data_IF_556050422272
#
_entry.id   IF_556050422272
#
_cell.length_a   1.000
_cell.length_b   1.000
_cell.length_c   1.000
_cell.angle_alpha   90.00
_cell.angle_beta   90.00
_cell.angle_gamma   90.00
#
_symmetry.space_group_name_H-M   'P 1'
#
loop_
_entity.id
_entity.type
_entity.pdbx_description
1 polymer ?
#
# COMPACT_ATOMS: atom_id res chain seq x y z
N UNK A 1 8.88 16.12 -0.50
CA UNK A 1 7.91 15.27 0.57
C UNK A 1 8.08 14.25 1.01
N UNK A 2 7.53 14.08 2.52
CA UNK A 2 7.72 13.28 3.41
C UNK A 2 6.93 11.71 3.03
N UNK A 3 7.35 10.97 3.62
CA UNK A 3 7.21 9.65 3.21
C UNK A 3 7.59 8.27 4.14
N UNK A 4 6.58 6.99 3.96
CA UNK A 4 6.94 6.05 5.15
C UNK A 4 7.71 5.01 4.15
N UNK A 5 8.43 4.30 4.82
CA UNK A 5 9.71 3.40 3.93
C UNK A 5 8.83 1.64 4.99
N UNK A 6 8.63 0.79 3.99
CA UNK A 6 8.63 -0.28 4.22
C UNK A 6 9.64 -1.26 3.52
N UNK A 7 10.15 -1.86 4.46
CA UNK A 7 10.96 -2.63 4.00
C UNK A 7 10.55 -4.04 4.00
N UNK A 8 10.72 -5.13 2.89
CA UNK A 8 10.17 -6.43 2.19
C UNK A 8 11.11 -7.70 1.94
N UNK A 9 11.20 -8.74 2.21
CA UNK A 9 12.03 -9.81 1.98
C UNK A 9 11.55 -9.83 0.56
N UNK A 10 10.32 -9.37 0.44
CA UNK A 10 9.61 -10.00 -1.11
C UNK A 10 9.60 -8.60 -2.18
N UNK A 11 10.28 -8.27 -2.48
CA UNK A 11 10.37 -6.76 -2.93
C UNK A 11 9.82 -6.63 -4.14
N UNK A 12 9.55 -7.84 -5.18
CA UNK A 12 9.24 -7.92 -6.83
C UNK A 12 7.73 -8.59 -6.34
N UNK A 13 7.15 -8.79 -5.22
CA UNK A 13 5.89 -8.64 -5.32
C UNK A 13 5.08 -8.06 -4.69
N UNK A 14 5.72 -7.17 -3.73
CA UNK A 14 5.32 -6.25 -2.97
C UNK A 14 5.17 -4.96 -3.95
N UNK A 15 6.46 -5.08 -4.70
CA UNK A 15 6.47 -3.61 -5.66
C UNK A 15 5.25 -4.00 -6.49
N UNK A 16 4.95 -5.25 -7.52
CA UNK A 16 4.27 -5.03 -7.96
C UNK A 16 2.44 -5.05 -7.77
N UNK A 17 2.27 -5.68 -6.55
CA UNK A 17 0.94 -5.30 -5.86
C UNK A 17 0.91 -3.90 -5.55
N UNK A 18 1.31 -3.21 -5.13
CA UNK A 18 1.14 -1.22 -5.27
C UNK A 18 1.47 -1.04 -6.74
N UNK A 19 2.21 -1.16 -7.47
CA UNK A 19 2.69 -0.93 -8.55
C UNK A 19 1.32 -1.25 -9.54
N UNK A 20 1.39 -2.73 -10.11
CA UNK A 20 -0.11 -3.06 -10.95
C UNK A 20 -0.95 -2.88 -10.33
N UNK A 21 -1.38 -3.88 -9.26
CA UNK A 21 -2.39 -4.38 -8.78
C UNK A 21 -3.07 -3.01 -8.38
N UNK A 22 -2.52 -1.89 -7.59
CA UNK A 22 -3.35 -1.10 -6.69
C UNK A 22 -3.14 -0.18 -8.11
N UNK A 23 -2.11 0.50 -8.71
CA UNK A 23 -1.69 1.38 -9.77
C UNK A 23 -1.37 2.46 -9.26
N UNK A 24 -0.81 2.53 -7.94
CA UNK A 24 -0.32 3.72 -7.47
C UNK A 24 1.15 4.48 -8.63
N UNK A 25 0.81 5.71 -8.39
CA UNK A 25 2.47 6.03 -9.70
C UNK A 25 3.60 5.62 -9.09
N UNK A 26 4.95 5.19 -9.36
CA UNK A 26 5.93 5.59 -9.17
C UNK A 26 6.82 6.91 -9.41
N UNK A 27 7.25 7.26 -8.04
CA UNK A 27 7.72 8.97 -8.09
C UNK A 27 9.01 8.96 -7.91
N UNK A 28 9.75 7.47 -7.79
CA UNK A 28 11.29 7.30 -7.41
C UNK A 28 11.68 5.80 -7.76
N UNK A 29 13.13 5.56 -8.11
CA UNK A 29 12.88 4.13 -8.16
C UNK A 29 14.28 3.87 -8.24
N UNK A 30 14.84 3.00 -7.58
CA UNK A 30 16.55 2.99 -7.37
C UNK A 30 16.67 1.16 -7.54
N UNK A 31 18.10 1.29 -8.37
CA UNK A 31 18.35 -0.43 -8.44
C UNK A 31 20.12 -0.21 -8.36
N UNK A 32 20.41 -0.79 -7.06
CA UNK A 32 21.99 -0.70 -6.88
C UNK A 32 22.02 -1.83 -6.20
N UNK A 33 23.47 -2.64 -6.90
CA UNK A 33 24.30 -3.52 -5.83
C UNK A 33 23.80 -3.65 -4.13
N UNK A 34 23.82 -2.35 -3.57
CA UNK A 34 23.57 -1.92 -2.15
C UNK A 34 22.16 -1.34 -1.81
N UNK A 35 21.24 -1.22 -2.53
CA UNK A 35 19.85 -0.86 -2.33
C UNK A 35 18.65 -0.63 -3.02
N UNK A 36 17.84 -1.08 -3.31
CA UNK A 36 16.86 -1.52 -4.03
C UNK A 36 15.75 -0.69 -3.28
N UNK A 37 14.66 0.22 -4.38
CA UNK A 37 13.90 0.58 -3.70
C UNK A 37 12.75 1.48 -4.60
N UNK A 38 11.73 1.14 -4.49
CA UNK A 38 10.76 2.10 -4.81
C UNK A 38 9.61 2.92 -4.45
N UNK A 39 9.49 4.00 -4.66
CA UNK A 39 8.46 4.91 -3.93
C UNK A 39 7.29 5.55 -5.09
N UNK A 40 6.13 5.11 -3.92
CA UNK A 40 4.72 5.40 -4.97
C UNK A 40 3.98 6.75 -4.48
N UNK A 41 3.21 7.16 -4.86
CA UNK A 41 2.39 7.93 -4.61
C UNK A 41 0.64 7.37 -4.12
N UNK A 42 0.19 7.66 -2.96
CA UNK A 42 -0.67 6.94 -2.62
C UNK A 42 -2.04 8.33 -2.41
N UNK A 43 -1.58 9.64 -3.14
CA UNK A 43 -2.79 10.63 -2.60
C UNK A 43 -2.71 11.11 -1.46
N UNK A 44 -1.72 11.81 -1.24
CA UNK A 44 -1.08 12.67 -0.14
C UNK A 44 -0.62 12.33 0.89
N UNK A 45 -0.26 10.71 0.48
CA UNK A 45 1.05 9.96 1.31
C UNK A 45 1.71 9.09 0.32
N UNK A 46 3.34 9.24 1.00
CA UNK A 46 4.23 8.74 -0.38
C UNK A 46 4.88 7.28 0.48
N UNK A 47 4.90 6.08 -0.26
CA UNK A 47 5.36 4.75 0.63
C UNK A 47 6.29 4.18 -0.48
N UNK A 48 7.80 4.34 0.27
CA UNK A 48 8.68 3.73 -0.21
C UNK A 48 8.69 2.16 0.09
N UNK A 49 9.29 1.32 -0.63
CA UNK A 49 9.35 0.18 -0.74
C UNK A 49 10.63 -0.50 -0.81
N UNK A 50 11.75 -0.44 0.30
CA UNK A 50 12.70 -1.52 0.10
C UNK A 50 13.01 -2.52 0.22
N UNK A 51 14.24 -2.93 -0.59
CA UNK A 51 14.47 -4.41 -0.49
C UNK A 51 15.46 -4.29 0.29
N UNK A 52 15.01 -5.36 1.77
CA UNK A 52 15.84 -5.21 2.56
C UNK A 52 16.69 -6.23 2.14
N UNK A 53 16.44 -7.35 1.60
CA UNK A 53 17.96 -8.27 1.19
C UNK A 53 18.86 -7.33 0.65
N UNK A 54 18.93 -6.15 0.08
CA UNK A 54 20.25 -5.21 -0.38
C UNK A 54 20.53 -4.60 0.33
N UNK A 55 19.78 -4.06 1.60
CA UNK A 55 20.47 -3.26 2.83
C UNK A 55 22.15 -3.44 3.43
N UNK A 56 22.86 -3.06 3.81
CA UNK A 56 23.66 -3.24 4.57
C UNK A 56 23.52 -3.70 5.95
N UNK A 57 22.40 -3.29 6.61
CA UNK A 57 21.71 -3.11 7.80
C UNK A 57 20.67 -4.49 7.59
N UNK A 58 20.25 -5.64 7.24
CA UNK A 58 19.21 -6.07 6.83
C UNK A 58 18.61 -6.59 8.21
N UNK A 59 17.47 -6.03 8.31
CA UNK A 59 16.29 -6.22 9.25
C UNK A 59 15.81 -7.70 9.21
N UNK A 60 15.80 -8.30 10.63
CA UNK A 60 15.06 -9.52 10.89
C UNK A 60 13.69 -9.14 10.65
N UNK A 61 12.73 -9.23 9.59
CA UNK A 61 11.23 -8.97 9.40
C UNK A 61 10.41 -9.82 9.97
N UNK A 62 9.57 -9.72 11.29
CA UNK A 62 8.51 -11.05 11.37
C UNK A 62 7.15 -10.07 11.42
N UNK A 63 6.26 -10.85 10.80
CA UNK A 63 4.78 -10.38 10.53
C UNK A 63 4.65 -9.09 10.47
N UNK A 64 5.01 -8.20 9.37
CA UNK A 64 4.61 -6.75 9.39
C UNK A 64 3.07 -6.63 9.53
N UNK A 65 2.39 -7.44 8.88
CA UNK A 65 0.98 -7.03 8.49
C UNK A 65 -0.23 -6.96 9.91
N UNK A 66 0.79 -7.28 11.31
CA UNK A 66 0.29 -7.17 12.73
C UNK A 66 0.08 -5.09 13.24
N UNK A 67 1.50 -4.59 12.84
CA UNK A 67 1.52 -3.16 13.29
C UNK A 67 1.30 -2.29 12.34
N UNK A 68 0.96 -2.80 11.35
CA UNK A 68 0.95 -1.30 9.80
C UNK A 68 -0.32 -1.74 9.26
N UNK A 69 -0.85 -0.67 9.40
CA UNK A 69 -2.55 -0.44 8.38
C UNK A 69 -2.07 0.70 7.74
N UNK A 70 -2.37 0.33 6.45
CA UNK A 70 -2.48 1.91 5.34
C UNK A 70 -3.34 2.37 5.35
N UNK A 71 -3.93 3.24 5.46
CA UNK A 71 -5.45 4.05 5.26
C UNK A 71 -5.45 4.64 3.64
N UNK A 72 -6.18 4.90 2.36
CA UNK A 72 -6.17 5.46 1.12
C UNK A 72 -7.34 6.03 1.38
N UNK A 73 -7.41 7.51 1.53
CA UNK A 73 -8.62 8.16 2.20
C UNK A 73 -8.97 8.32 0.27
N UNK A 74 -10.58 7.98 -0.33
CA UNK A 74 -10.81 8.16 -1.76
C UNK A 74 -12.22 8.89 -1.87
N UNK A 75 -12.75 9.38 -2.92
CA UNK A 75 -14.09 10.08 -2.97
C UNK A 75 -14.75 9.54 -3.71
N UNK A 76 -14.58 8.31 -4.50
CA UNK A 76 -15.23 7.40 -4.71
C UNK A 76 -14.86 5.84 -5.14
N UNK A 77 -15.51 4.99 -4.09
CA UNK A 77 -14.98 3.80 -3.97
C UNK A 77 -15.48 3.04 -5.27
N UNK A 78 -16.24 2.64 -6.19
CA UNK A 78 -16.84 2.68 -7.17
C UNK A 78 -15.41 2.66 -8.09
N UNK A 79 -15.47 3.98 -8.52
CA UNK A 79 -14.21 3.96 -9.43
C UNK A 79 -12.94 3.15 -9.33
N UNK A 80 -12.55 3.48 -7.36
CA UNK A 80 -11.13 2.61 -7.31
C UNK A 80 -11.32 1.51 -7.41
N UNK A 81 -12.67 0.95 -7.37
CA UNK A 81 -12.58 -0.78 -7.44
C UNK A 81 -12.57 -1.19 -8.81
N UNK A 82 -12.79 -0.51 -9.94
CA UNK A 82 -12.86 -0.77 -11.15
C UNK A 82 -11.58 -0.55 -11.74
N UNK A 83 -10.78 0.28 -11.38
CA UNK A 83 -9.15 0.72 -11.76
C UNK A 83 -8.59 -0.08 -11.37
N UNK A 84 -8.96 -0.92 -10.00
CA UNK A 84 -7.79 -1.81 -9.38
C UNK A 84 -7.95 -3.41 -10.61
N UNK A 85 -6.64 -4.08 -10.18
CA UNK A 85 -6.44 -5.13 -11.21
C UNK A 85 -6.01 -6.44 -9.97
N UNK A 86 -6.97 -6.04 -9.11
CA UNK A 86 -6.71 -7.44 -7.97
C UNK A 86 -8.72 -7.54 -7.40
N UNK A 87 -8.81 -9.04 -6.80
CA UNK A 87 -10.05 -9.18 -6.67
C UNK A 87 -10.38 -8.29 -5.34
N UNK A 88 -11.37 -7.72 -5.30
CA UNK A 88 -12.05 -6.86 -4.59
C UNK A 88 -13.10 -7.54 -3.46
N UNK A 89 -12.97 -7.19 -2.15
CA UNK A 89 -14.42 -7.68 -1.53
C UNK A 89 -15.29 -6.53 -2.02
N UNK A 90 -16.36 -6.70 -1.43
CA UNK A 90 -17.81 -5.61 -1.57
C UNK A 90 -17.53 -4.23 -0.45
N UNK A 91 -17.66 -3.14 -0.73
CA UNK A 91 -17.45 -2.26 0.53
C UNK A 91 -18.31 -2.59 1.77
N UNK A 92 -18.11 -1.98 2.93
CA UNK A 92 -19.07 -1.99 4.19
C UNK A 92 -19.05 -1.09 4.47
N UNK A 93 -20.09 -0.57 5.14
CA UNK A 93 -20.66 0.71 5.36
C UNK A 93 -20.65 0.43 6.73
N UNK A 94 -19.63 1.44 7.79
CA UNK A 94 -19.12 1.30 9.56
C UNK A 94 -19.62 1.97 9.64
N UNK A 95 -20.02 1.85 11.12
CA UNK A 95 -20.83 2.82 12.40
C UNK A 95 -20.66 3.88 12.25
N UNK A 96 -19.21 4.01 12.31
CA UNK A 96 -18.55 5.71 12.51
C UNK A 96 -18.70 6.49 10.78
N UNK A 97 -19.67 6.08 9.91
CA UNK A 97 -19.46 7.09 8.57
C UNK A 97 -18.80 6.83 8.01
N UNK A 98 -18.43 5.75 7.68
CA UNK A 98 -17.68 5.64 6.40
C UNK A 98 -17.78 4.51 5.55
N UNK A 99 -17.72 4.31 4.34
CA UNK A 99 -17.66 2.89 3.71
C UNK A 99 -16.42 2.65 2.88
N UNK A 100 -16.01 1.28 3.41
CA UNK A 100 -14.65 1.13 2.72
C UNK A 100 -14.53 -0.32 2.36
N UNK A 101 -13.56 -0.87 1.81
CA UNK A 101 -12.82 -2.37 1.72
C UNK A 101 -11.54 -2.41 2.18
N UNK A 102 -10.98 -3.61 2.21
CA UNK A 102 -9.52 -3.76 2.76
C UNK A 102 -8.92 -5.21 2.02
N UNK A 103 -7.85 -5.03 1.90
CA UNK A 103 -6.66 -6.03 0.93
C UNK A 103 -5.62 -5.77 1.44
N UNK A 104 -5.05 -7.42 1.74
CA UNK A 104 -3.58 -7.49 2.05
C UNK A 104 -2.71 -7.57 1.10
N UNK A 105 -1.61 -7.05 1.29
CA UNK A 105 -0.15 -6.69 0.74
C UNK A 105 0.29 -8.41 0.77
N UNK A 106 1.46 -8.55 0.16
CA UNK A 106 2.03 -9.78 0.10
C UNK A 106 2.74 -10.23 1.05
N UNK A 107 2.97 -9.14 2.07
CA UNK A 107 3.53 -8.67 3.46
C UNK A 107 2.09 -8.85 4.20
N UNK A 108 1.41 -9.39 3.80
CA UNK A 108 0.30 -9.14 4.97
C UNK A 108 -0.24 -7.89 5.62
N UNK A 109 0.17 -6.81 4.59
CA UNK A 109 -0.06 -5.50 5.46
C UNK A 109 -1.28 -5.23 5.02
N UNK A 110 -2.56 -4.90 5.74
CA UNK A 110 -3.68 -4.24 5.48
C UNK A 110 -3.51 -2.90 4.71
N UNK A 111 -4.49 -2.94 3.48
CA UNK A 111 -4.88 -1.45 2.65
C UNK A 111 -5.54 -1.31 2.51
N UNK A 112 -6.38 -0.56 3.37
CA UNK A 112 -7.23 0.29 3.57
C UNK A 112 -7.87 1.34 2.41
N UNK A 113 -9.01 0.76 0.96
CA UNK A 113 -9.76 2.05 0.72
C UNK A 113 -10.26 2.79 1.25
N UNK A 114 -10.69 4.08 1.71
CA UNK A 114 -12.10 4.85 2.82
C UNK A 114 -12.54 5.47 1.97
N UNK A 115 -14.14 5.83 2.46
CA UNK A 115 -14.78 6.78 1.83
C UNK A 115 -15.61 7.38 2.84
N UNK A 116 -15.66 8.64 3.11
CA UNK A 116 -16.32 8.96 4.20
C UNK A 116 -17.58 9.63 3.73
N UNK A 117 -18.92 9.31 4.42
CA UNK A 117 -20.28 9.51 4.01
C UNK A 117 -20.36 10.62 4.31
N UNK A 118 -21.26 11.63 3.84
CA UNK A 118 -21.94 12.44 4.29
C UNK A 118 -22.30 13.10 5.40
N UNK A 119 -22.25 13.22 6.53
CA UNK A 119 -23.06 13.74 7.64
C UNK A 119 -24.32 14.35 7.58
N UNK A 120 -25.22 13.64 8.56
CA UNK A 120 -26.27 14.14 7.98
C UNK A 120 -26.90 15.05 8.84
#
# INVERSE_FOLDING_TARGET
MSYIALATDSFDEVAFFYGECLGFPVVAEWDRPNGRGRRYELGGLRLEILDNKRERQRLELNNPGERTHIVVEVDDLEVVRRRLRVITPDPQTVSWGAQLFQLRDPDGIPVTFLKWLPSS
#
